data_IF_735022204008
#
_entry.id   IF_735022204008
#
_cell.length_a   1.000
_cell.length_b   1.000
_cell.length_c   1.000
_cell.angle_alpha   90.00
_cell.angle_beta   90.00
_cell.angle_gamma   90.00
#
_symmetry.space_group_name_H-M   'P 1'
#
loop_
_entity.id
_entity.type
_entity.pdbx_description
1 polymer ?
#
# COMPACT_ATOMS: atom_id res chain seq x y z
N UNK A 1 -5.68 7.98 -11.01
CA UNK A 1 -6.29 6.75 -10.31
C UNK A 1 -5.79 6.17 -8.76
N UNK A 2 -5.92 6.25 -8.14
CA UNK A 2 -5.51 6.03 -5.85
C UNK A 2 -5.46 4.74 -5.76
N UNK A 3 -3.99 4.48 -6.89
CA UNK A 3 -3.80 2.59 -6.68
C UNK A 3 -2.92 2.42 -5.94
N UNK A 4 -2.64 1.75 -4.56
CA UNK A 4 -1.14 1.78 -4.07
C UNK A 4 -0.44 1.01 -4.52
N UNK A 5 0.85 1.48 -4.51
CA UNK A 5 2.27 0.73 -5.12
C UNK A 5 3.21 0.63 -3.82
N UNK A 6 3.39 -1.15 -3.63
CA UNK A 6 3.96 -1.38 -2.53
C UNK A 6 5.88 -1.15 -3.14
N UNK A 7 6.52 -0.96 -2.62
CA UNK A 7 7.79 -1.02 -3.31
C UNK A 7 9.08 -1.25 -2.14
N UNK A 8 9.33 -2.16 -1.90
CA UNK A 8 10.47 -2.92 -1.24
C UNK A 8 12.08 -2.47 -1.26
N UNK A 9 12.21 -1.69 -0.12
CA UNK A 9 13.93 -1.49 0.15
C UNK A 9 14.63 -2.42 0.36
N UNK A 10 15.50 -1.97 -0.33
CA UNK A 10 16.64 -3.06 -0.59
C UNK A 10 18.19 -3.33 0.19
N UNK A 11 17.61 -1.71 0.84
CA UNK A 11 19.09 -1.34 1.74
C UNK A 11 18.68 -1.47 3.23
N UNK A 12 17.35 -1.73 3.46
CA UNK A 12 17.22 -1.99 4.72
C UNK A 12 17.20 -3.09 5.41
N UNK A 13 17.58 -3.40 7.01
CA UNK A 13 18.36 -4.45 7.52
C UNK A 13 17.16 -5.96 7.56
N UNK A 14 15.81 -5.08 7.60
CA UNK A 14 14.21 -5.87 7.51
C UNK A 14 13.69 -5.81 6.23
N UNK A 15 12.83 -6.59 6.39
CA UNK A 15 11.74 -6.20 4.96
C UNK A 15 11.34 -5.24 5.28
N UNK A 16 10.82 -4.08 4.56
CA UNK A 16 10.70 -2.75 4.33
C UNK A 16 10.03 -2.45 3.48
N UNK A 17 8.62 -1.98 3.24
CA UNK A 17 8.07 -1.68 1.96
C UNK A 17 7.35 -0.29 2.14
N UNK A 18 7.85 1.21 1.56
CA UNK A 18 7.45 1.94 1.23
C UNK A 18 5.99 1.85 0.15
N UNK A 19 4.94 2.47 0.67
CA UNK A 19 3.86 2.03 -0.08
C UNK A 19 3.38 3.76 -0.85
N UNK A 20 2.94 4.07 -1.81
CA UNK A 20 2.92 4.93 -3.07
C UNK A 20 1.53 5.02 -3.29
N UNK A 21 0.59 6.58 -4.05
CA UNK A 21 -0.27 6.73 -4.53
C UNK A 21 0.27 7.63 -5.70
N UNK A 22 0.14 7.00 -6.82
CA UNK A 22 1.12 8.01 -7.54
C UNK A 22 2.42 8.24 -7.17
N UNK A 23 2.48 9.84 -6.96
CA UNK A 23 3.84 10.47 -6.34
C UNK A 23 3.45 10.69 -4.92
N UNK A 24 2.65 10.46 -4.40
CA UNK A 24 2.97 10.68 -2.73
C UNK A 24 3.31 9.23 -2.34
N UNK A 25 3.66 9.25 -0.64
CA UNK A 25 3.92 8.33 0.11
C UNK A 25 2.73 8.40 1.27
N UNK A 26 2.40 6.65 1.38
CA UNK A 26 0.69 7.28 1.76
C UNK A 26 0.94 6.16 3.19
N UNK A 27 2.16 5.61 3.03
CA UNK A 27 2.38 4.69 3.92
C UNK A 27 3.47 3.79 3.93
N UNK A 28 3.37 2.77 5.24
CA UNK A 28 4.41 1.67 5.48
C UNK A 28 4.05 0.38 5.66
N UNK A 29 4.69 -0.89 5.26
CA UNK A 29 4.64 -2.11 5.91
C UNK A 29 6.31 -2.26 6.11
N UNK A 30 6.58 -2.83 7.50
CA UNK A 30 7.65 -3.07 8.19
C UNK A 30 7.50 -4.55 9.01
N UNK A 31 8.93 -5.16 8.50
CA UNK A 31 9.00 -6.58 9.48
C UNK A 31 9.82 -6.37 10.36
N UNK A 32 9.21 -6.03 11.93
CA UNK A 32 9.60 -5.96 13.04
C UNK A 32 10.27 -6.96 13.69
N UNK A 33 10.41 -8.32 13.57
CA UNK A 33 10.91 -9.74 14.14
C UNK A 33 10.50 -10.32 12.74
N UNK A 34 11.60 -11.02 12.35
CA UNK A 34 11.71 -12.13 11.04
C UNK A 34 12.23 -13.68 11.67
N UNK A 35 10.97 -14.03 12.38
CA UNK A 35 10.73 -15.72 12.86
C UNK A 35 9.89 -15.73 12.22
N UNK A 36 9.97 -17.37 11.94
CA UNK A 36 8.96 -17.99 11.71
C UNK A 36 7.29 -17.80 12.45
N UNK A 37 6.37 -17.50 11.83
CA UNK A 37 5.07 -17.95 12.56
C UNK A 37 5.08 -19.11 13.69
N UNK A 38 4.54 -18.87 14.83
CA UNK A 38 3.70 -17.50 14.69
C UNK A 38 4.53 -16.20 15.71
N UNK A 39 5.56 -16.09 15.94
CA UNK A 39 6.19 -15.52 16.47
C UNK A 39 6.91 -14.10 15.29
N UNK A 40 6.41 -14.34 14.29
CA UNK A 40 7.00 -13.14 13.40
C UNK A 40 5.47 -11.89 13.59
N UNK A 41 6.23 -10.74 13.46
CA UNK A 41 5.91 -9.32 13.53
C UNK A 41 5.58 -8.47 12.69
N UNK A 42 4.91 -7.73 11.83
CA UNK A 42 4.75 -6.94 11.10
C UNK A 42 3.85 -5.73 11.53
N UNK A 43 4.67 -4.05 11.23
CA UNK A 43 3.73 -3.38 11.70
C UNK A 43 3.28 -2.85 10.02
N UNK A 44 2.30 -1.63 10.00
CA UNK A 44 1.81 -0.89 8.96
C UNK A 44 1.13 0.32 9.20
N UNK A 45 1.34 1.02 8.76
CA UNK A 45 0.71 2.72 8.66
C UNK A 45 0.33 2.90 7.74
N UNK A 46 -0.67 3.73 8.05
CA UNK A 46 -1.40 4.89 6.52
C UNK A 46 -1.39 6.03 7.34
N UNK A 47 -0.74 7.10 6.43
CA UNK A 47 -0.38 8.41 7.07
C UNK A 47 -0.56 9.18 5.56
N UNK A 48 -2.27 9.48 5.73
CA UNK A 48 -2.49 11.14 4.78
C UNK A 48 -3.11 12.25 5.18
N UNK A 49 -1.63 13.46 5.61
CA UNK A 49 -2.19 14.60 5.66
C UNK A 49 -2.98 15.19 4.51
N UNK A 50 -4.47 15.33 4.39
CA UNK A 50 -4.52 16.18 3.62
C UNK A 50 -6.01 17.20 3.86
N UNK A 51 -5.53 17.95 4.35
CA UNK A 51 -6.55 19.58 4.61
C UNK A 51 -6.20 19.08 6.67
N UNK A 52 -7.45 19.78 6.87
CA UNK A 52 -7.51 20.47 8.82
C UNK A 52 -7.62 18.96 9.85
N UNK A 53 -7.69 17.59 8.77
CA UNK A 53 -7.59 16.79 9.99
C UNK A 53 -6.64 15.51 9.50
N UNK A 54 -6.15 15.10 10.43
CA UNK A 54 -5.23 13.90 9.29
C UNK A 54 -5.64 12.32 9.64
N UNK A 55 -5.41 11.80 8.64
CA UNK A 55 -5.97 10.39 8.70
C UNK A 55 -4.54 9.71 9.30
N UNK A 56 -4.74 8.87 10.32
CA UNK A 56 -3.53 7.82 10.59
C UNK A 56 -4.43 6.72 11.16
N UNK A 57 -3.87 5.33 10.43
CA UNK A 57 -3.97 3.94 11.17
C UNK A 57 -2.76 3.15 11.08
N UNK A 58 -2.77 2.35 12.03
CA UNK A 58 -1.72 1.34 11.88
C UNK A 58 -2.14 0.35 13.02
N UNK A 59 -1.16 -0.73 13.01
CA UNK A 59 -0.97 -2.07 14.33
C UNK A 59 0.15 -2.51 14.00
N UNK A 60 0.24 -3.35 14.88
CA UNK A 60 1.00 -5.13 14.20
C UNK A 60 0.42 -5.70 14.51
N UNK A 61 0.66 -6.83 13.32
CA UNK A 61 0.00 -7.74 13.12
C UNK A 61 0.99 -9.12 13.00
N UNK A 62 0.79 -10.60 13.21
CA UNK A 62 1.59 -11.55 12.84
C UNK A 62 2.03 -11.86 11.53
N UNK A 63 1.72 -11.76 10.40
CA UNK A 63 1.92 -11.53 9.32
C UNK A 63 1.96 -10.78 7.96
N UNK A 64 2.77 -10.93 7.17
CA UNK A 64 2.55 -9.42 5.71
C UNK A 64 1.38 -9.28 5.56
N UNK A 65 1.53 -10.63 5.34
CA UNK A 65 -0.55 -10.78 4.57
C UNK A 65 -1.53 -9.75 4.93
N UNK A 66 -1.70 -10.40 6.20
CA UNK A 66 -2.45 -9.91 7.69
C UNK A 66 -2.28 -7.61 7.55
N UNK A 67 -0.52 -7.40 7.76
CA UNK A 67 -0.30 -6.01 7.60
C UNK A 67 -0.64 -5.41 5.94
N UNK A 68 -0.75 -5.86 4.76
CA UNK A 68 -0.54 -5.11 3.92
C UNK A 68 -2.30 -5.35 3.46
N UNK A 69 -3.39 -6.57 3.93
CA UNK A 69 -4.40 -6.29 3.89
C UNK A 69 -5.24 -4.89 4.84
N UNK A 70 -4.70 -5.17 6.08
CA UNK A 70 -5.25 -4.34 6.86
C UNK A 70 -4.85 -2.44 6.17
N UNK A 71 -3.90 -2.40 5.78
CA UNK A 71 -3.70 -0.68 4.85
C UNK A 71 -4.64 -1.10 3.15
N UNK A 72 -4.97 -1.94 3.18
CA UNK A 72 -6.04 -1.64 1.96
C UNK A 72 -7.29 -1.62 2.57
N UNK A 73 -7.72 -1.99 3.67
CA UNK A 73 -8.89 -1.90 3.95
C UNK A 73 -8.90 -0.05 4.52
N UNK A 74 -7.66 0.17 5.48
CA UNK A 74 -7.82 1.19 5.82
C UNK A 74 -7.79 2.49 4.36
N UNK A 75 -7.13 2.07 3.29
CA UNK A 75 -6.98 2.75 2.04
C UNK A 75 -8.21 2.84 1.60
N UNK A 76 -9.58 2.44 1.74
CA UNK A 76 -10.78 1.70 1.35
C UNK A 76 -11.49 3.23 2.13
N UNK A 77 -11.41 2.71 3.33
CA UNK A 77 -11.52 3.84 4.59
C UNK A 77 -11.35 5.44 4.34
N UNK A 78 -10.69 5.73 3.84
CA UNK A 78 -9.62 7.00 3.47
C UNK A 78 -10.35 7.48 2.66
N UNK A 79 -10.53 6.56 1.23
CA UNK A 79 -10.98 7.07 -0.06
C UNK A 79 -12.75 7.55 0.18
N UNK A 80 -13.16 6.23 1.04
CA UNK A 80 -14.77 6.74 1.36
C UNK A 80 -15.14 8.07 2.34
N UNK A 81 -14.16 8.73 2.73
CA UNK A 81 -14.21 9.67 3.87
C UNK A 81 -13.57 11.04 3.45
N UNK A 82 -13.13 10.47 2.25
CA UNK A 82 -12.36 12.01 1.44
C UNK A 82 -13.61 11.83 -0.10
N UNK A 83 -14.50 11.52 0.08
CA UNK A 83 -15.39 11.24 -1.75
C UNK A 83 -14.75 10.90 -2.12
N UNK A 84 -13.92 10.29 -2.29
CA UNK A 84 -12.76 9.81 -3.43
C UNK A 84 -13.85 8.22 -3.85
N UNK A 85 -13.50 8.14 -4.92
CA UNK A 85 -14.07 6.28 -5.80
C UNK A 85 -13.15 6.13 -6.51
N UNK A 86 -12.87 4.99 -7.17
CA UNK A 86 -12.00 4.61 -7.71
C UNK A 86 -12.36 4.63 -9.45
N UNK A 87 -11.69 5.37 -10.07
CA UNK A 87 -11.92 5.88 -11.61
C UNK A 87 -11.61 4.95 -12.56
N UNK A 88 -12.39 3.75 -13.01
CA UNK A 88 -12.29 2.70 -13.54
C UNK A 88 -14.47 2.67 -14.17
N UNK A 89 -14.42 2.91 -15.15
CA UNK A 89 -15.58 2.65 -16.17
C UNK A 89 -14.10 2.03 -17.40
N UNK A 90 -14.90 0.75 -17.50
CA UNK A 90 -13.82 -0.28 -18.45
C UNK A 90 -12.97 0.28 -19.69
N UNK A 91 -11.57 0.01 -18.84
CA UNK A 91 -11.10 0.70 -20.95
C UNK A 91 -11.26 -0.80 -20.88
N UNK A 92 -12.18 -0.49 -22.49
CA UNK A 92 -11.87 -1.28 -23.45
C UNK A 92 -11.40 -0.68 -25.04
N UNK A 93 -9.89 -0.68 -24.79
CA UNK A 93 -9.29 -0.26 -25.80
C UNK A 93 -7.71 -1.51 -26.03
N UNK A 94 -8.37 -2.04 -26.97
CA UNK A 94 -7.13 -3.30 -27.59
C UNK A 94 -6.29 -1.94 -28.27
N UNK A 95 -5.08 -2.15 -27.50
CA UNK A 95 -4.22 -1.56 -28.40
C UNK A 95 -2.97 -2.92 -28.31
N UNK A 96 -2.47 -3.28 -29.12
CA UNK A 96 -1.49 -4.34 -29.37
C UNK A 96 -0.20 -4.93 -29.06
N UNK A 97 -0.09 -5.76 -29.01
CA UNK A 97 1.22 -6.14 -28.04
C UNK A 97 2.66 -5.41 -29.06
N UNK A 98 3.79 -4.69 -28.29
CA UNK A 98 4.87 -4.09 -28.97
C UNK A 98 5.42 -5.79 -29.55
N UNK A 99 5.62 -5.02 -30.59
CA UNK A 99 6.33 -5.77 -32.13
C UNK A 99 7.75 -5.19 -31.33
N UNK A 100 8.62 -6.37 -31.02
CA UNK A 100 10.50 -6.19 -31.03
C UNK A 100 10.37 -6.32 -32.15
N UNK A 101 11.50 -4.89 -32.61
CA UNK A 101 12.21 -5.30 -33.89
C UNK A 101 13.63 -5.31 -33.43
N UNK A 102 13.83 -6.75 -34.28
CA UNK A 102 15.34 -6.99 -34.30
C UNK A 102 16.57 -6.73 -33.05
#
# INVERSE_FOLDING_TARGET
MAKLIYTRLEDHPRETYVITSGALIVGRVDCIRDDPAPDAQWTWGLHLDIGAAPFRRGATVSTRDEAVAALEQAWTEWKLWAGLCDADGPDASGGAPPRVLR
#
